data_IF_522650403372
#
_entry.id   IF_522650403372
#
_cell.length_a   1.000
_cell.length_b   1.000
_cell.length_c   1.000
_cell.angle_alpha   90.00
_cell.angle_beta   90.00
_cell.angle_gamma   90.00
#
_symmetry.space_group_name_H-M   'P 1'
#
loop_
_entity.id
_entity.type
_entity.pdbx_description
1 polymer ?
#
# COMPACT_ATOMS: atom_id res chain seq x y z
N UNK A 1 -15.76 17.46 16.11
CA UNK A 1 -16.58 16.79 14.54
C UNK A 1 -16.83 15.12 14.75
N UNK A 2 -17.64 14.83 14.48
CA UNK A 2 -18.11 12.86 13.92
C UNK A 2 -17.96 12.83 12.71
N UNK A 3 -16.80 11.66 12.86
CA UNK A 3 -16.81 11.04 11.32
C UNK A 3 -17.33 9.77 11.47
N UNK A 4 -18.05 9.29 10.30
CA UNK A 4 -18.23 8.03 9.69
C UNK A 4 -17.41 7.26 9.19
N UNK A 5 -16.85 6.27 10.08
CA UNK A 5 -15.75 5.46 9.36
C UNK A 5 -16.01 4.06 8.68
N UNK A 6 -16.64 4.08 6.99
CA UNK A 6 -16.78 3.00 6.57
C UNK A 6 -15.47 1.79 6.19
N UNK A 7 -15.46 0.85 6.74
CA UNK A 7 -15.11 0.07 6.41
C UNK A 7 -15.39 -1.80 6.32
N UNK A 8 -15.22 -2.75 5.55
CA UNK A 8 -14.59 -4.15 5.40
C UNK A 8 -14.49 -4.81 6.71
N UNK A 9 -12.83 -3.70 7.16
CA UNK A 9 -11.95 -4.33 7.91
C UNK A 9 -12.37 -3.79 9.33
N UNK A 10 -11.97 -4.26 10.57
CA UNK A 10 -11.66 -3.93 11.90
C UNK A 10 -10.57 -2.60 11.71
N UNK A 11 -11.13 -1.77 12.20
CA UNK A 11 -10.37 -0.37 12.53
C UNK A 11 -9.28 -0.67 13.35
N UNK A 12 -8.63 -1.90 14.17
CA UNK A 12 -7.71 -2.35 15.06
C UNK A 12 -6.59 -2.85 14.38
N UNK A 13 -7.08 -4.22 13.15
CA UNK A 13 -6.37 -4.26 12.59
C UNK A 13 -5.46 -4.22 11.74
N UNK A 14 -4.22 -4.16 12.35
CA UNK A 14 -2.89 -3.47 11.42
C UNK A 14 -2.77 -4.89 10.21
N UNK A 15 -3.09 -6.20 9.90
CA UNK A 15 -3.13 -6.97 8.73
C UNK A 15 -3.51 -6.09 7.67
N UNK A 16 -4.70 -5.34 7.80
CA UNK A 16 -6.04 -5.26 6.98
C UNK A 16 -5.51 -3.76 6.20
N UNK A 17 -4.91 -3.83 4.56
CA UNK A 17 -4.55 -3.11 3.87
C UNK A 17 -3.45 -2.69 4.42
N UNK A 18 -2.36 -3.35 4.93
CA UNK A 18 -0.73 -3.41 5.19
C UNK A 18 -0.85 -2.64 6.25
N UNK A 19 -2.06 -2.36 7.35
CA UNK A 19 -2.07 -1.66 8.36
C UNK A 19 -2.57 -0.29 8.14
N UNK A 20 -2.39 0.09 6.75
CA UNK A 20 -3.36 1.64 6.39
C UNK A 20 -4.65 1.88 7.26
N UNK A 21 -5.56 0.73 7.32
CA UNK A 21 -6.78 0.90 7.92
C UNK A 21 -6.86 1.17 9.36
N UNK A 22 -6.13 0.79 10.27
CA UNK A 22 -5.26 1.05 11.95
C UNK A 22 -4.93 2.37 11.78
N UNK A 23 -3.42 2.82 11.28
CA UNK A 23 -2.98 4.17 10.93
C UNK A 23 -4.12 5.22 10.36
N UNK A 24 -4.56 5.28 9.61
CA UNK A 24 -5.97 6.14 9.08
C UNK A 24 -6.78 6.57 10.60
N UNK A 25 -7.37 5.28 11.23
CA UNK A 25 -8.64 5.39 12.55
C UNK A 25 -7.84 5.83 13.41
N UNK A 26 -6.62 5.53 13.69
CA UNK A 26 -5.26 5.98 14.77
C UNK A 26 -4.72 7.54 14.21
N UNK A 27 -4.42 8.05 13.41
CA UNK A 27 -4.49 9.72 12.83
C UNK A 27 -6.16 10.26 13.26
N UNK A 28 -7.30 10.09 12.91
CA UNK A 28 -7.89 10.36 12.97
C UNK A 28 -9.07 10.59 14.28
N UNK A 29 -8.22 10.02 14.74
CA UNK A 29 -8.99 9.84 16.08
C UNK A 29 -8.45 10.70 17.24
N UNK A 30 -6.91 11.18 16.75
CA UNK A 30 -6.13 12.30 17.42
C UNK A 30 -7.45 13.94 17.61
N UNK A 31 -8.06 14.10 16.34
CA UNK A 31 -9.23 15.18 16.72
C UNK A 31 -10.18 15.31 16.34
N UNK A 32 -11.03 14.18 16.03
CA UNK A 32 -12.50 13.22 15.61
C UNK A 32 -12.97 12.76 16.25
N UNK A 33 -14.06 12.54 16.14
CA UNK A 33 -14.77 11.17 17.51
C UNK A 33 -14.68 10.10 15.86
N UNK A 34 -13.98 9.37 16.15
CA UNK A 34 -14.51 8.13 15.00
C UNK A 34 -15.30 7.85 15.12
N UNK A 35 -16.65 7.96 14.57
CA UNK A 35 -18.21 6.78 14.70
C UNK A 35 -17.27 5.15 13.65
N UNK A 36 -17.08 3.79 13.88
CA UNK A 36 -17.17 2.84 12.90
C UNK A 36 -18.30 2.46 12.59
N UNK A 37 -18.57 2.17 11.25
CA UNK A 37 -19.05 1.13 10.54
C UNK A 37 -18.80 0.21 9.77
N UNK A 38 -18.79 -0.58 10.34
CA UNK A 38 -17.64 -1.95 9.67
C UNK A 38 -18.69 -2.93 9.29
N UNK A 39 -18.69 -3.34 7.82
CA UNK A 39 -19.51 -4.35 7.00
C UNK A 39 -19.10 -5.74 7.01
N UNK A 40 -18.80 -6.19 7.98
CA UNK A 40 -18.06 -7.72 7.36
C UNK A 40 -19.46 -8.65 7.18
N UNK A 41 -18.97 -10.03 6.17
CA UNK A 41 -19.46 -10.68 5.94
C UNK A 41 -19.94 -11.53 7.59
N UNK A 42 -20.96 -11.83 7.39
CA UNK A 42 -21.23 -13.11 8.63
C UNK A 42 -20.40 -14.49 8.25
N UNK A 43 -21.02 -15.83 8.96
CA UNK A 43 -20.06 -16.52 8.92
C UNK A 43 -20.81 -17.53 7.43
N UNK A 44 -22.16 -17.35 7.59
CA UNK A 44 -23.40 -18.01 7.22
C UNK A 44 -22.77 -17.25 5.60
N UNK A 45 -22.71 -16.09 5.15
CA UNK A 45 -22.37 -15.28 4.02
C UNK A 45 -20.94 -15.95 3.60
N UNK A 46 -20.53 -16.05 4.17
CA UNK A 46 -18.87 -16.84 3.97
C UNK A 46 -18.71 -17.60 3.35
N UNK A 47 -19.60 -18.96 3.93
CA UNK A 47 -19.92 -20.41 3.20
C UNK A 47 -21.29 -20.33 1.88
N UNK A 48 -21.58 -19.41 2.05
CA UNK A 48 -22.72 -19.04 0.85
C UNK A 48 -21.68 -18.96 -0.14
N UNK A 49 -21.09 -17.45 -0.01
CA UNK A 49 -19.86 -17.27 -1.10
C UNK A 49 -19.12 -18.35 -1.46
N UNK A 50 -18.54 -19.18 -0.57
CA UNK A 50 -17.57 -20.31 -1.03
C UNK A 50 -18.38 -21.64 -1.76
N UNK A 51 -19.71 -21.82 -1.38
CA UNK A 51 -20.86 -22.84 -2.44
C UNK A 51 -20.87 -22.34 -3.64
N UNK A 52 -21.33 -21.05 -3.92
CA UNK A 52 -21.60 -19.97 -5.19
C UNK A 52 -20.31 -20.01 -5.68
N UNK A 53 -19.48 -20.02 -5.50
CA UNK A 53 -17.90 -19.80 -5.80
C UNK A 53 -17.47 -21.40 -6.67
N UNK A 54 -18.14 -22.12 -5.78
CA UNK A 54 -17.88 -23.90 -6.25
C UNK A 54 -18.85 -24.03 -7.14
N UNK A 55 -19.86 -23.94 -7.44
CA UNK A 55 -21.61 -24.15 -8.39
C UNK A 55 -20.86 -23.57 -9.41
N UNK A 56 -20.34 -22.61 -9.53
CA UNK A 56 -20.10 -21.28 -10.57
C UNK A 56 -18.62 -21.65 -11.36
N UNK A 57 -18.02 -22.53 -11.11
CA UNK A 57 -16.46 -23.43 -11.03
C UNK A 57 -15.51 -21.98 -10.86
N UNK A 58 -15.69 -21.32 -9.86
CA UNK A 58 -14.98 -20.06 -9.45
C UNK A 58 -15.13 -18.97 -10.67
N UNK A 59 -16.51 -18.60 -11.60
CA UNK A 59 -16.36 -17.79 -12.30
C UNK A 59 -17.28 -16.48 -11.76
N UNK A 60 -17.44 -16.70 -10.15
CA UNK A 60 -18.70 -15.47 -9.42
C UNK A 60 -18.04 -15.13 -8.60
N UNK A 61 -17.49 -13.78 -8.00
CA UNK A 61 -16.69 -14.05 -6.72
C UNK A 61 -17.76 -12.73 -6.18
N UNK A 62 -18.26 -11.88 -7.34
CA UNK A 62 -19.22 -11.05 -6.53
C UNK A 62 -20.82 -10.91 -6.97
N UNK A 63 -21.87 -11.48 -6.43
CA UNK A 63 -23.45 -11.67 -6.91
C UNK A 63 -24.48 -10.37 -6.63
N UNK A 64 -25.41 -10.13 -7.09
CA UNK A 64 -26.80 -9.73 -6.95
C UNK A 64 -27.04 -9.77 -5.30
N UNK A 65 -27.07 -10.97 -4.70
CA UNK A 65 -27.28 -11.15 -3.47
C UNK A 65 -26.03 -10.35 -2.63
N UNK A 66 -24.96 -10.52 -2.92
CA UNK A 66 -23.76 -9.66 -2.45
C UNK A 66 -24.21 -8.37 -2.12
N UNK A 67 -24.63 -7.72 -3.80
CA UNK A 67 -25.00 -6.17 -3.60
C UNK A 67 -26.07 -6.21 -2.82
N UNK A 68 -27.33 -6.83 -2.86
CA UNK A 68 -28.66 -6.30 -1.52
C UNK A 68 -28.27 -6.72 -0.27
N UNK A 69 -27.14 -7.70 0.13
CA UNK A 69 -26.78 -7.65 1.26
C UNK A 69 -25.62 -6.45 1.91
N UNK A 70 -24.78 -5.98 0.92
CA UNK A 70 -24.13 -4.98 1.46
C UNK A 70 -25.17 -3.53 1.46
N UNK A 71 -25.68 -3.36 0.89
CA UNK A 71 -26.63 -2.38 0.87
C UNK A 71 -27.41 -2.41 2.15
N UNK A 72 -28.41 -3.33 2.28
CA UNK A 72 -28.86 -3.80 3.43
C UNK A 72 -27.84 -3.48 4.61
N UNK A 73 -26.79 -3.89 5.14
CA UNK A 73 -26.14 -3.90 5.92
C UNK A 73 -25.13 -2.33 6.16
N UNK A 74 -24.73 -1.84 5.24
CA UNK A 74 -24.20 -0.34 5.27
C UNK A 74 -25.54 0.52 5.53
N UNK A 75 -26.67 0.53 4.83
CA UNK A 75 -27.93 1.44 4.87
C UNK A 75 -27.78 1.33 6.43
N UNK A 76 -28.47 0.27 7.29
CA UNK A 76 -28.84 0.19 8.25
C UNK A 76 -27.86 1.14 9.61
N UNK A 77 -26.71 0.71 9.36
CA UNK A 77 -25.22 1.42 9.84
C UNK A 77 -25.36 2.34 9.55
N UNK A 78 -25.79 3.35 8.56
CA UNK A 78 -26.04 4.87 7.95
C UNK A 78 -26.63 5.58 8.27
N UNK A 79 -27.76 5.23 8.71
CA UNK A 79 -29.09 5.42 9.63
C UNK A 79 -28.77 5.81 10.79
N UNK A 80 -27.83 4.74 11.66
CA UNK A 80 -27.51 4.52 13.00
C UNK A 80 -26.12 5.54 12.96
N UNK A 81 -25.72 6.03 12.29
CA UNK A 81 -24.52 7.39 12.42
C UNK A 81 -24.76 8.37 11.97
N UNK A 82 -25.97 8.98 11.33
CA UNK A 82 -26.96 10.06 11.50
C UNK A 82 -27.41 10.14 12.59
N UNK A 83 -28.37 9.17 12.79
CA UNK A 83 -28.92 9.69 13.78
C UNK A 83 -27.78 10.22 15.58
N UNK A 84 -26.37 9.48 15.48
CA UNK A 84 -25.75 9.73 15.53
C UNK A 84 -25.05 11.19 16.09
N UNK A 85 -25.36 11.81 14.93
CA UNK A 85 -24.89 13.37 14.62
C UNK A 85 -23.30 13.14 13.54
N UNK A 86 -23.65 11.89 12.90
CA UNK A 86 -22.53 11.87 12.12
C UNK A 86 -23.26 12.77 10.52
N UNK A 87 -22.23 13.44 10.08
CA UNK A 87 -22.15 14.21 9.08
C UNK A 87 -21.07 14.24 7.70
N UNK A 88 -20.24 13.50 8.07
CA UNK A 88 -19.09 12.86 7.29
C UNK A 88 -19.00 11.96 7.12
N UNK A 89 -18.41 11.15 6.03
CA UNK A 89 -18.50 9.60 6.19
C UNK A 89 -16.74 9.56 5.15
N UNK A 90 -16.01 8.99 5.70
CA UNK A 90 -15.36 8.53 5.40
C UNK A 90 -14.82 6.66 4.63
N UNK A 91 -14.73 6.86 3.94
CA UNK A 91 -14.66 5.31 3.43
C UNK A 91 -13.19 5.06 2.54
N UNK A 92 -12.48 4.72 3.04
CA UNK A 92 -11.56 3.81 2.86
C UNK A 92 -11.34 2.70 2.25
N UNK A 93 -10.68 2.15 0.88
CA UNK A 93 -10.49 1.09 0.43
C UNK A 93 -11.89 0.25 -0.08
N UNK A 94 -13.20 1.09 0.01
CA UNK A 94 -14.27 0.67 0.69
C UNK A 94 -15.68 1.34 -0.85
N UNK A 95 -15.05 1.09 -1.61
CA UNK A 95 -16.00 1.25 -3.05
C UNK A 95 -17.37 0.47 -2.81
N UNK A 96 -17.01 -0.97 -2.89
CA UNK A 96 -18.20 -1.84 -3.00
C UNK A 96 -19.19 -1.74 -1.69
N UNK A 97 -19.10 -1.01 -0.77
CA UNK A 97 -19.88 -0.70 0.56
C UNK A 97 -20.51 0.74 0.13
N UNK A 98 -19.59 1.78 -0.45
CA UNK A 98 -20.33 3.02 -0.59
C UNK A 98 -21.12 3.29 -1.99
N UNK A 99 -20.55 2.03 -3.04
CA UNK A 99 -21.31 2.24 -4.52
C UNK A 99 -22.83 1.73 -3.73
N UNK A 100 -22.89 1.15 -2.82
CA UNK A 100 -24.23 0.52 -2.86
C UNK A 100 -24.85 0.87 -1.45
N UNK A 101 -24.14 2.07 -0.85
CA UNK A 101 -25.13 3.03 0.27
C UNK A 101 -25.99 4.66 -0.31
N UNK A 102 -27.06 4.34 0.27
CA UNK A 102 -27.93 5.48 0.30
C UNK A 102 -27.39 6.70 1.32
N UNK A 103 -26.47 7.66 0.69
CA UNK A 103 -25.75 8.53 1.36
C UNK A 103 -27.22 9.70 1.65
N UNK A 104 -27.63 9.81 2.98
CA UNK A 104 -28.14 11.15 3.48
C UNK A 104 -27.78 12.70 3.13
N UNK A 105 -29.06 13.22 2.69
CA UNK A 105 -28.67 14.50 2.06
C UNK A 105 -27.70 15.50 3.00
N UNK A 106 -27.35 16.35 2.60
CA UNK A 106 -26.32 17.07 3.12
C UNK A 106 -25.03 16.11 3.54
N UNK A 107 -24.57 15.35 3.65
CA UNK A 107 -24.27 14.74 3.96
C UNK A 107 -22.46 14.64 3.55
N UNK A 108 -21.13 15.20 3.84
CA UNK A 108 -20.10 15.01 2.82
C UNK A 108 -19.47 13.50 2.61
N UNK A 109 -19.19 13.29 1.52
CA UNK A 109 -18.39 11.83 1.39
C UNK A 109 -17.16 11.20 0.63
N UNK A 110 -16.09 11.46 1.61
CA UNK A 110 -14.54 11.04 1.37
C UNK A 110 -14.32 9.96 1.03
N UNK A 111 -14.06 9.31 -0.20
CA UNK A 111 -13.40 8.59 -0.62
C UNK A 111 -12.39 8.36 -0.83
N UNK A 112 -11.16 6.65 -0.11
CA UNK A 112 -10.06 6.85 -0.19
C UNK A 112 -9.51 6.00 -1.07
N UNK A 113 -9.03 5.98 -2.20
CA UNK A 113 -7.89 4.41 -2.68
C UNK A 113 -6.40 4.94 -2.92
N UNK A 114 -5.97 3.56 -2.83
CA UNK A 114 -4.77 3.49 -3.47
C UNK A 114 -4.41 3.30 -4.78
N UNK A 115 -5.65 2.55 -5.11
CA UNK A 115 -6.10 2.63 -7.33
C UNK A 115 -6.91 2.67 -7.15
N UNK A 116 -7.62 2.56 -8.69
CA UNK A 116 -8.97 2.04 -9.43
C UNK A 116 -9.09 0.59 -9.80
N UNK A 117 -10.34 0.09 -9.49
CA UNK A 117 -10.81 -1.29 -9.38
C UNK A 117 -10.47 -1.60 -11.23
N UNK A 118 -10.84 -0.87 -12.11
CA UNK A 118 -10.00 -0.61 -13.65
C UNK A 118 -8.26 -1.18 -13.82
N UNK A 119 -7.54 -0.69 -12.70
CA UNK A 119 -5.74 -0.65 -12.95
C UNK A 119 -5.98 -1.89 -12.40
N UNK A 120 -6.44 -2.95 -11.47
CA UNK A 120 -6.52 -3.39 -10.99
C UNK A 120 -6.74 -4.69 -11.84
N UNK A 121 -7.32 -4.87 -12.90
CA UNK A 121 -7.50 -5.88 -13.85
C UNK A 121 -6.16 -6.17 -14.73
N UNK A 122 -5.76 -7.30 -14.59
CA UNK A 122 -4.59 -8.32 -15.38
C UNK A 122 -3.64 -7.15 -14.92
N UNK A 123 -3.27 -6.78 -13.76
CA UNK A 123 -2.35 -5.97 -12.55
C UNK A 123 -2.08 -7.02 -11.76
N UNK A 124 -3.35 -6.81 -10.88
CA UNK A 124 -3.00 -7.60 -9.85
C UNK A 124 -4.42 -9.06 -9.31
N UNK A 125 -5.18 -8.94 -10.46
CA UNK A 125 -6.17 -9.56 -10.67
C UNK A 125 -6.74 -10.11 -12.26
N UNK A 126 -6.18 -11.28 -11.99
CA UNK A 126 -5.41 -11.98 -13.30
C UNK A 126 -6.96 -12.95 -13.70
N UNK A 127 -7.34 -13.26 -14.34
CA UNK A 127 -8.86 -14.89 -14.83
C UNK A 127 -10.50 -14.25 -14.34
N UNK A 128 -10.64 -12.70 -14.18
CA UNK A 128 -11.06 -12.51 -13.53
C UNK A 128 -12.26 -12.40 -14.57
N UNK A 129 -13.58 -12.98 -14.37
CA UNK A 129 -14.67 -12.68 -15.35
C UNK A 129 -15.40 -11.83 -15.64
N UNK A 130 -16.13 -11.65 -16.75
CA UNK A 130 -16.75 -10.74 -17.46
C UNK A 130 -17.88 -10.37 -16.76
N UNK A 131 -18.76 -11.04 -15.90
CA UNK A 131 -19.80 -10.77 -14.75
C UNK A 131 -19.22 -9.38 -13.69
N UNK A 132 -18.04 -10.48 -13.17
CA UNK A 132 -17.41 -9.64 -12.07
C UNK A 132 -16.70 -8.22 -12.16
N UNK A 133 -15.83 -8.26 -13.42
CA UNK A 133 -15.65 -7.28 -13.97
C UNK A 133 -16.45 -5.82 -14.43
N UNK A 134 -17.93 -6.49 -14.52
CA UNK A 134 -18.86 -5.23 -14.94
C UNK A 134 -19.19 -5.00 -13.58
N UNK A 135 -19.40 -5.69 -12.57
CA UNK A 135 -20.34 -5.88 -11.37
C UNK A 135 -19.30 -5.08 -10.51
N UNK A 136 -17.90 -5.29 -10.35
CA UNK A 136 -16.86 -4.37 -9.28
C UNK A 136 -16.66 -2.99 -10.02
N UNK A 137 -16.48 -2.81 -11.68
CA UNK A 137 -16.94 -1.44 -11.98
C UNK A 137 -17.62 -0.65 -11.75
N UNK A 138 -18.63 -1.18 -12.15
CA UNK A 138 -20.36 -0.62 -11.30
C UNK A 138 -20.38 0.04 -10.40
N UNK A 139 -19.51 -0.68 -9.35
CA UNK A 139 -19.70 -0.43 -7.74
C UNK A 139 -19.04 0.54 -7.44
N UNK A 140 -17.62 0.75 -8.46
CA UNK A 140 -16.63 1.34 -8.25
C UNK A 140 -16.74 3.27 -8.21
N UNK A 141 -17.49 2.85 -9.95
CA UNK A 141 -18.28 3.86 -10.58
C UNK A 141 -19.33 4.64 -9.67
N UNK A 142 -20.07 3.91 -8.93
CA UNK A 142 -20.99 3.99 -8.07
C UNK A 142 -21.05 4.86 -6.55
N UNK A 143 -19.15 4.05 -6.42
CA UNK A 143 -18.85 4.92 -5.22
C UNK A 143 -18.28 6.14 -5.54
N UNK A 144 -17.68 6.62 -6.83
CA UNK A 144 -16.98 7.76 -7.16
C UNK A 144 -17.80 8.73 -7.33
N UNK A 145 -19.10 8.18 -8.01
CA UNK A 145 -20.14 9.17 -8.11
C UNK A 145 -20.78 9.76 -6.75
N UNK A 146 -20.63 8.88 -6.07
CA UNK A 146 -21.58 9.88 -4.57
C UNK A 146 -20.11 10.48 -3.69
N UNK A 147 -19.47 10.01 -3.75
CA UNK A 147 -18.40 10.78 -3.44
C UNK A 147 -18.42 12.34 -3.83
N UNK A 148 -18.23 13.43 -2.44
CA UNK A 148 -18.08 14.75 -2.64
C UNK A 148 -16.45 14.93 -3.08
N UNK A 149 -15.71 14.03 -2.19
CA UNK A 149 -13.96 14.54 -2.72
C UNK A 149 -13.41 12.91 -2.78
N UNK A 150 -12.55 12.80 -3.73
CA UNK A 150 -12.01 11.21 -4.07
C UNK A 150 -10.61 11.82 -3.46
N UNK A 151 -9.94 10.46 -2.64
CA UNK A 151 -7.96 10.97 -2.30
C UNK A 151 -7.65 10.17 -2.78
N UNK A 152 -6.76 9.80 -3.60
CA UNK A 152 -5.63 8.92 -4.39
C UNK A 152 -4.16 8.91 -3.63
N UNK A 153 -3.47 7.60 -3.54
CA UNK A 153 -2.44 8.10 -3.00
C UNK A 153 -1.43 8.13 -4.07
N UNK A 154 -1.70 8.38 -5.68
CA UNK A 154 -0.71 8.16 -6.60
C UNK A 154 -1.54 9.10 -7.59
N UNK A 155 -0.72 9.57 -8.56
CA UNK A 155 -0.92 10.36 -9.62
C UNK A 155 -1.59 9.31 -11.10
N UNK A 156 -0.90 8.18 -10.54
CA UNK A 156 -1.37 7.02 -11.48
C UNK A 156 -3.14 6.81 -11.57
N UNK A 157 -3.56 6.58 -9.81
CA UNK A 157 -4.80 6.16 -9.74
C UNK A 157 -5.83 7.04 -10.21
N UNK A 158 -5.32 8.72 -9.85
CA UNK A 158 -5.93 9.84 -10.23
C UNK A 158 -6.22 9.78 -12.03
N UNK A 159 -5.18 9.47 -12.65
CA UNK A 159 -5.07 9.67 -14.10
C UNK A 159 -6.46 8.59 -14.42
N UNK A 160 -6.83 7.14 -14.28
CA UNK A 160 -6.84 6.68 -14.44
C UNK A 160 -8.70 6.93 -13.86
N UNK A 161 -9.06 7.51 -12.73
CA UNK A 161 -9.84 7.77 -12.16
C UNK A 161 -10.82 8.62 -13.48
N UNK A 162 -10.19 9.75 -13.68
CA UNK A 162 -10.29 11.02 -14.88
C UNK A 162 -10.57 10.17 -16.24
N UNK A 163 -9.88 9.50 -16.79
CA UNK A 163 -9.60 9.20 -18.10
C UNK A 163 -10.58 7.62 -18.70
N UNK A 164 -11.10 7.05 -17.17
CA UNK A 164 -11.18 5.69 -17.67
C UNK A 164 -12.79 6.10 -16.95
N UNK A 165 -13.20 6.37 -15.85
CA UNK A 165 -14.19 6.20 -14.94
C UNK A 165 -15.05 7.72 -15.00
N UNK A 166 -14.87 9.20 -15.91
CA UNK A 166 -14.96 10.33 -16.27
C UNK A 166 -15.35 11.28 -15.16
N UNK A 167 -14.41 11.14 -13.71
CA UNK A 167 -14.34 11.18 -12.64
C UNK A 167 -13.93 12.86 -12.79
N UNK A 168 -15.00 14.01 -12.13
CA UNK A 168 -14.15 15.55 -12.49
C UNK A 168 -13.12 15.72 -11.77
N UNK A 169 -11.49 16.08 -12.24
CA UNK A 169 -10.50 16.54 -11.73
C UNK A 169 -10.81 17.36 -10.52
N UNK A 170 -11.55 18.22 -10.07
CA UNK A 170 -11.60 19.15 -9.35
C UNK A 170 -12.15 18.14 -7.73
N UNK A 171 -12.45 16.99 -8.01
CA UNK A 171 -12.74 16.05 -6.75
C UNK A 171 -11.73 15.58 -6.43
N UNK A 172 -10.98 15.37 -7.04
CA UNK A 172 -9.45 14.17 -6.42
C UNK A 172 -8.50 14.78 -6.16
N UNK A 173 -7.79 14.54 -4.62
CA UNK A 173 -6.56 15.30 -4.34
C UNK A 173 -5.70 13.89 -4.55
N UNK A 174 -4.46 13.90 -4.02
CA UNK A 174 -3.29 13.29 -4.47
C UNK A 174 -2.75 13.30 -3.03
N UNK A 175 -2.94 12.69 -1.87
CA UNK A 175 -2.25 12.15 -1.18
C UNK A 175 -1.06 10.83 -0.83
N UNK A 176 -0.34 10.94 -0.84
CA UNK A 176 0.74 9.93 -0.43
C UNK A 176 0.25 9.29 0.62
N UNK A 177 0.46 8.00 0.97
CA UNK A 177 0.51 7.16 2.07
C UNK A 177 1.51 7.47 3.22
N UNK A 178 1.54 7.38 4.11
CA UNK A 178 2.64 7.36 5.53
C UNK A 178 3.51 5.95 5.53
N UNK A 179 4.36 6.20 6.15
CA UNK A 179 4.93 4.87 6.49
C UNK A 179 3.95 4.30 7.74
N UNK A 180 3.90 2.53 8.14
CA UNK A 180 3.19 2.13 8.89
C UNK A 180 3.92 1.49 10.12
N UNK A 181 4.79 2.24 10.36
CA UNK A 181 6.26 1.62 11.17
C UNK A 181 6.30 2.50 12.50
N UNK A 182 7.10 2.98 13.07
CA UNK A 182 7.48 3.58 14.17
C UNK A 182 8.17 4.33 13.34
N UNK A 183 8.32 5.78 13.78
CA UNK A 183 9.36 6.68 13.07
C UNK A 183 10.51 6.79 14.46
N UNK A 184 11.50 6.05 14.37
CA UNK A 184 12.97 5.64 15.26
C UNK A 184 14.02 5.92 14.44
N UNK A 185 13.93 7.48 13.44
CA UNK A 185 14.94 7.78 12.58
C UNK A 185 16.44 8.04 13.16
N UNK A 186 16.91 7.31 13.20
CA UNK A 186 18.83 7.84 13.26
C UNK A 186 19.54 8.27 11.85
N UNK A 187 19.93 9.43 11.60
CA UNK A 187 20.91 9.39 10.39
C UNK A 187 21.85 8.41 10.24
N UNK A 188 21.92 8.03 8.92
CA UNK A 188 22.38 6.83 8.01
C UNK A 188 24.33 7.65 8.34
N UNK A 189 25.25 6.74 8.68
CA UNK A 189 26.60 6.95 8.36
C UNK A 189 26.94 6.58 7.52
N UNK A 190 28.36 7.02 7.40
CA UNK A 190 29.09 6.11 5.68
C UNK A 190 28.90 4.75 6.18
N UNK A 191 29.04 4.38 4.64
CA UNK A 191 28.71 2.75 4.92
C UNK A 191 30.07 1.95 5.46
N UNK A 192 29.68 0.76 6.10
CA UNK A 192 31.04 -0.37 6.13
C UNK A 192 30.56 -1.04 4.65
N UNK A 193 31.68 -1.11 4.09
CA UNK A 193 31.85 -0.99 2.74
C UNK A 193 32.13 -3.03 2.68
N UNK A 194 31.95 -3.29 3.67
CA UNK A 194 31.97 -4.86 3.99
C UNK A 194 31.23 -5.50 4.75
N UNK A 195 29.95 -4.90 4.95
CA UNK A 195 28.59 -5.37 5.05
C UNK A 195 27.41 -4.45 5.09
N UNK A 196 27.09 -4.38 3.55
CA UNK A 196 26.33 -3.36 3.20
C UNK A 196 24.96 -4.39 3.48
N UNK A 197 24.00 -4.10 4.16
CA UNK A 197 22.39 -4.71 4.00
C UNK A 197 21.21 -4.29 3.56
N UNK A 198 21.37 -4.79 2.80
CA UNK A 198 20.04 -4.42 1.76
C UNK A 198 18.43 -5.60 2.21
N UNK A 199 17.93 -4.23 2.44
CA UNK A 199 16.34 -5.08 2.97
C UNK A 199 15.57 -5.32 1.86
N UNK A 200 15.03 -6.21 1.95
CA UNK A 200 13.69 -6.19 1.13
C UNK A 200 12.39 -6.89 1.61
N UNK A 201 11.27 -6.39 1.60
CA UNK A 201 9.89 -6.56 2.43
C UNK A 201 8.68 -6.85 1.34
N UNK A 202 8.32 -7.89 1.36
CA UNK A 202 7.26 -9.05 0.43
C UNK A 202 6.90 -9.67 1.04
N UNK A 203 5.57 -10.05 1.05
CA UNK A 203 4.70 -11.17 0.87
C UNK A 203 4.42 -12.63 -0.67
N UNK A 204 4.41 -11.44 -1.58
CA UNK A 204 4.64 -12.18 -2.96
C UNK A 204 5.85 -12.40 -3.73
N UNK A 205 6.36 -13.85 -3.44
CA UNK A 205 7.67 -14.39 -4.51
C UNK A 205 7.80 -13.54 -5.98
N UNK A 206 6.86 -13.43 -6.97
CA UNK A 206 6.57 -13.13 -8.30
C UNK A 206 6.58 -11.84 -8.81
N UNK A 207 5.65 -11.75 -7.33
CA UNK A 207 5.00 -9.74 -7.94
C UNK A 207 6.20 -8.94 -7.36
N UNK A 208 7.21 -9.68 -6.16
CA UNK A 208 7.55 -8.32 -5.45
C UNK A 208 8.96 -8.46 -6.18
N UNK A 209 9.51 -9.40 -6.84
CA UNK A 209 10.56 -9.56 -8.23
C UNK A 209 11.99 -10.34 -7.30
N UNK A 210 11.26 -11.01 -6.30
CA UNK A 210 12.25 -11.53 -5.02
C UNK A 210 13.53 -12.54 -6.24
N UNK A 211 13.38 -12.73 -6.69
CA UNK A 211 14.35 -13.56 -7.72
C UNK A 211 15.22 -12.74 -8.35
N UNK A 212 14.67 -11.66 -8.60
CA UNK A 212 15.37 -10.60 -9.11
C UNK A 212 16.41 -9.88 -8.03
N UNK A 213 15.79 -9.58 -6.82
CA UNK A 213 16.36 -9.27 -5.82
C UNK A 213 17.76 -9.79 -5.17
N UNK A 214 17.20 -11.12 -5.37
CA UNK A 214 18.02 -12.46 -4.89
C UNK A 214 19.57 -12.66 -6.09
N UNK A 215 19.30 -12.24 -7.43
CA UNK A 215 20.24 -12.30 -8.43
C UNK A 215 20.79 -11.00 -8.11
N UNK A 216 20.32 -9.70 -8.40
CA UNK A 216 21.15 -8.28 -8.06
C UNK A 216 22.06 -8.49 -6.58
N UNK A 217 21.89 -9.11 -5.63
CA UNK A 217 23.01 -9.36 -4.30
C UNK A 217 24.12 -10.53 -5.11
N UNK A 218 24.23 -11.85 -5.82
CA UNK A 218 24.67 -12.34 -5.67
C UNK A 218 25.58 -11.58 -7.05
N UNK A 219 24.96 -11.33 -7.79
CA UNK A 219 26.12 -10.47 -8.91
C UNK A 219 26.75 -9.57 -8.05
N UNK A 220 26.22 -8.55 -7.32
CA UNK A 220 27.05 -7.67 -6.70
C UNK A 220 28.37 -8.23 -5.76
N UNK A 221 28.29 -9.69 -5.29
CA UNK A 221 29.19 -10.30 -4.81
C UNK A 221 29.94 -11.01 -5.55
N UNK A 222 29.82 -11.70 -6.89
CA UNK A 222 30.70 -11.54 -7.92
C UNK A 222 31.38 -10.77 -8.10
N UNK A 223 31.42 -9.43 -8.36
CA UNK A 223 32.28 -8.08 -8.82
C UNK A 223 33.09 -8.01 -7.96
N UNK A 224 34.59 -7.66 -8.45
CA UNK A 224 35.71 -7.75 -7.51
C UNK A 224 35.87 -5.77 -7.41
N UNK A 225 34.86 -5.70 -5.93
CA UNK A 225 35.01 -4.73 -5.39
C UNK A 225 35.26 -4.66 -4.10
N UNK A 226 35.16 -3.52 -3.45
CA UNK A 226 35.69 -3.59 -1.76
C UNK A 226 34.33 -3.69 -1.18
N UNK A 227 32.99 -3.76 -1.86
CA UNK A 227 31.96 -3.76 -0.61
C UNK A 227 30.98 -5.44 -1.16
N UNK A 228 31.54 -5.51 0.13
CA UNK A 228 30.17 -6.92 0.36
C UNK A 228 28.81 -6.46 0.75
N UNK A 229 27.74 -7.16 0.20
CA UNK A 229 26.54 -7.17 -0.06
C UNK A 229 25.31 -8.54 1.02
N UNK A 230 24.49 -8.10 2.07
CA UNK A 230 23.97 -9.01 2.43
C UNK A 230 22.11 -8.80 1.94
N UNK A 231 21.77 -9.44 1.79
CA UNK A 231 19.94 -9.43 1.33
C UNK A 231 19.05 -10.04 2.83
N UNK A 232 18.33 -9.25 3.80
CA UNK A 232 17.39 -9.81 4.82
C UNK A 232 15.88 -9.53 3.67
N UNK A 233 15.30 -10.45 3.79
CA UNK A 233 14.13 -10.80 3.53
C UNK A 233 13.25 -11.12 4.63
N UNK A 234 12.33 -10.08 4.62
CA UNK A 234 10.56 -9.99 5.11
C UNK A 234 9.39 -10.24 4.06
N UNK A 235 8.81 -11.65 5.23
CA UNK A 235 7.72 -11.88 4.64
C UNK A 235 7.66 -13.06 3.68
N UNK A 236 8.46 -13.60 3.46
CA UNK A 236 9.04 -14.79 2.34
C UNK A 236 9.20 -15.95 3.46
N UNK A 237 9.10 -17.35 3.60
CA UNK A 237 9.31 -18.52 4.03
C UNK A 237 11.15 -18.90 2.85
N UNK A 238 12.23 -19.84 3.08
CA UNK A 238 13.19 -19.95 2.70
C UNK A 238 12.23 -20.95 1.81
N UNK A 239 12.49 -21.48 0.64
CA UNK A 239 12.26 -22.13 -0.31
C UNK A 239 12.68 -23.53 0.28
N UNK A 240 12.87 -24.87 0.48
CA UNK A 240 13.36 -25.51 1.24
C UNK A 240 14.64 -26.51 -0.30
N UNK A 241 13.55 -26.65 -1.49
CA UNK A 241 14.84 -26.74 -2.20
C UNK A 241 15.61 -26.44 -3.28
N UNK A 242 15.74 -24.67 -2.92
CA UNK A 242 17.00 -24.00 -3.33
C UNK A 242 18.06 -23.85 -2.58
N UNK A 243 19.25 -23.25 -2.63
CA UNK A 243 20.04 -23.27 -1.80
C UNK A 243 20.37 -21.84 -2.35
N UNK A 244 20.62 -20.28 -1.48
CA UNK A 244 20.92 -18.86 -1.69
C UNK A 244 22.14 -18.49 -1.69
N UNK A 245 23.11 -19.58 -0.87
CA UNK A 245 24.39 -19.00 -0.57
C UNK A 245 23.77 -17.86 1.08
N UNK A 246 24.83 -17.42 1.84
CA UNK A 246 24.98 -17.09 2.81
C UNK A 246 24.96 -16.25 3.50
N UNK A 247 24.92 -15.16 2.25
CA UNK A 247 24.34 -13.58 2.28
C UNK A 247 23.23 -13.74 1.96
N UNK A 248 22.09 -14.25 1.28
CA UNK A 248 20.55 -14.09 1.54
C UNK A 248 19.89 -14.60 2.60
N UNK A 249 19.11 -14.09 3.73
CA UNK A 249 18.80 -14.02 5.17
C UNK A 249 17.36 -14.26 4.92
N UNK A 250 16.68 -15.04 4.59
CA UNK A 250 14.86 -14.92 4.81
C UNK A 250 14.75 -15.23 6.12
N UNK A 251 13.82 -14.40 6.70
CA UNK A 251 13.47 -13.56 8.07
C UNK A 251 12.03 -14.74 8.60
N UNK A 252 11.20 -14.43 7.40
CA UNK A 252 9.99 -14.81 7.78
C UNK A 252 9.07 -13.99 7.88
N UNK A 253 7.80 -14.20 8.10
CA UNK A 253 6.84 -13.66 7.54
C UNK A 253 6.59 -12.96 9.18
N UNK A 254 6.44 -11.34 9.72
CA UNK A 254 6.23 -10.86 11.26
C UNK A 254 4.92 -9.93 11.09
N UNK A 255 4.50 -10.06 11.80
CA UNK A 255 2.85 -9.46 12.18
C UNK A 255 3.04 -8.89 12.90
N UNK A 256 2.81 -7.18 12.59
CA UNK A 256 2.66 -6.14 13.11
C UNK A 256 1.44 -5.99 14.47
N UNK A 257 0.62 -7.07 15.01
CA UNK A 257 -0.33 -6.52 16.02
C UNK A 257 0.55 -7.65 16.57
N UNK A 258 1.71 -8.35 17.10
CA UNK A 258 2.76 -8.66 17.84
C UNK A 258 4.10 -7.76 18.18
N UNK A 259 3.85 -6.96 19.13
CA UNK A 259 4.80 -5.73 19.95
C UNK A 259 6.22 -6.53 19.42
N UNK A 260 6.88 -7.43 19.50
CA UNK A 260 7.77 -8.35 19.60
C UNK A 260 8.85 -7.75 18.17
N UNK A 261 7.41 -9.19 17.12
CA UNK A 261 7.88 -8.96 15.98
C UNK A 261 7.98 -7.48 14.97
N UNK A 262 6.65 -6.40 15.68
CA UNK A 262 6.36 -5.18 15.11
C UNK A 262 8.13 -4.24 15.14
N UNK A 263 8.58 -4.30 16.72
CA UNK A 263 9.83 -4.17 16.71
C UNK A 263 11.03 -4.62 16.09
N UNK A 264 11.08 -6.04 15.80
CA UNK A 264 11.79 -6.59 14.93
C UNK A 264 11.95 -5.90 13.59
N UNK A 265 10.67 -5.77 13.23
CA UNK A 265 10.49 -5.31 11.39
C UNK A 265 11.36 -3.88 11.66
N UNK A 266 11.10 -2.88 13.07
CA UNK A 266 11.70 -1.60 12.52
C UNK A 266 13.32 -1.90 12.60
N UNK A 267 13.53 -2.46 13.32
CA UNK A 267 14.81 -2.85 13.62
C UNK A 267 15.30 -3.09 12.29
N UNK A 268 15.21 -3.94 11.42
CA UNK A 268 15.81 -4.09 10.22
C UNK A 268 15.70 -3.04 9.23
N UNK A 269 14.70 -2.10 9.00
CA UNK A 269 14.73 -0.61 8.67
C UNK A 269 15.84 -0.09 9.40
N UNK A 270 15.64 0.07 10.37
CA UNK A 270 16.82 0.81 11.19
C UNK A 270 18.38 0.55 10.38
N UNK A 271 18.71 -0.65 10.61
CA UNK A 271 19.85 -1.31 10.76
C UNK A 271 20.40 -1.55 9.17
N UNK A 272 19.41 -1.32 8.28
CA UNK A 272 19.84 -1.49 6.83
C UNK A 272 19.90 -0.27 6.49
N UNK A 273 21.07 -0.66 5.05
CA UNK A 273 21.33 0.40 4.29
C UNK A 273 21.13 1.13 3.30
N UNK A 274 20.07 -0.13 2.46
CA UNK A 274 19.63 -0.28 1.06
C UNK A 274 18.05 -0.57 1.00
N UNK A 275 17.32 -0.38 0.35
CA UNK A 275 15.92 -0.87 0.25
C UNK A 275 15.88 -1.34 -1.38
N UNK A 276 15.68 -2.73 -1.55
CA UNK A 276 15.84 -3.24 -2.35
C UNK A 276 14.18 -3.90 -2.92
N UNK A 277 13.43 -3.76 -3.94
CA UNK A 277 12.16 -4.25 -3.77
C UNK A 277 11.54 -4.34 -5.42
N UNK A 278 12.25 -5.01 -6.71
CA UNK A 278 12.10 -4.89 -7.65
C UNK A 278 10.60 -5.35 -7.89
N UNK A 279 9.50 -4.51 -7.43
CA UNK A 279 7.92 -5.10 -7.63
C UNK A 279 8.06 -4.91 -8.93
N UNK A 280 7.01 -6.13 -9.42
CA UNK A 280 6.36 -6.21 -11.25
C UNK A 280 5.01 -5.33 -10.97
N UNK A 281 4.51 -5.41 -9.95
CA UNK A 281 3.33 -4.51 -10.08
C UNK A 281 2.95 -3.53 -8.37
N UNK A 282 2.18 -2.76 -8.19
CA UNK A 282 2.46 -2.05 -7.41
C UNK A 282 1.48 -1.05 -7.18
N UNK A 283 0.55 -0.80 -6.35
CA UNK A 283 -0.87 0.39 -6.40
C UNK A 283 0.06 1.67 -5.75
N UNK A 284 0.32 1.63 -4.45
CA UNK A 284 0.73 2.41 -3.67
C UNK A 284 2.33 2.35 -3.28
N UNK A 285 2.54 1.00 -2.41
CA UNK A 285 3.88 0.68 -2.14
C UNK A 285 3.83 1.55 -0.59
N UNK A 286 3.38 0.91 0.16
CA UNK A 286 3.52 1.58 1.53
C UNK A 286 5.41 0.96 2.07
N UNK A 287 5.70 0.16 1.56
CA UNK A 287 6.91 -0.12 2.24
C UNK A 287 8.07 0.70 1.45
N UNK A 288 8.00 1.51 0.46
CA UNK A 288 8.57 2.52 0.48
C UNK A 288 8.08 3.80 0.81
N UNK A 289 7.15 4.32 1.30
CA UNK A 289 7.06 5.33 2.23
C UNK A 289 7.95 5.04 3.75
N UNK A 290 7.69 3.41 3.98
CA UNK A 290 8.63 2.75 5.09
C UNK A 290 9.82 3.14 5.17
N UNK A 291 10.61 2.64 3.97
CA UNK A 291 11.83 2.55 3.87
C UNK A 291 12.48 4.01 3.51
N UNK A 292 11.57 5.21 2.80
CA UNK A 292 12.05 6.86 3.01
C UNK A 292 12.11 7.02 4.57
N UNK A 293 11.49 6.60 5.69
CA UNK A 293 11.41 6.78 6.89
C UNK A 293 12.48 6.88 7.51
N UNK A 294 13.31 5.77 7.19
CA UNK A 294 14.35 5.59 7.46
C UNK A 294 15.81 5.69 7.02
N UNK A 295 15.23 6.76 5.70
CA UNK A 295 16.57 7.12 4.98
C UNK A 295 17.50 6.10 4.23
N UNK A 296 16.50 5.05 3.75
CA UNK A 296 17.08 4.33 2.82
C UNK A 296 17.09 4.52 1.50
N UNK A 297 17.99 4.69 0.86
CA UNK A 297 17.59 4.68 -0.64
C UNK A 297 17.23 3.44 -1.69
N UNK A 298 16.54 3.63 -2.12
CA UNK A 298 15.32 2.84 -3.18
C UNK A 298 15.47 2.62 -4.17
N UNK A 299 15.34 0.97 -4.40
CA UNK A 299 15.65 0.39 -5.73
C UNK A 299 14.57 -0.38 -6.22
N UNK A 300 13.90 -0.06 -7.22
CA UNK A 300 12.48 -0.49 -7.68
C UNK A 300 12.35 -0.56 -9.26
N UNK A 301 10.92 -1.45 -9.97
CA UNK A 301 10.70 -0.73 -11.18
C UNK A 301 10.02 0.10 -11.13
N UNK A 302 10.06 1.21 -11.95
CA UNK A 302 9.31 2.30 -12.14
C UNK A 302 7.50 1.51 -12.99
N UNK A 303 6.84 1.00 -12.15
CA UNK A 303 5.41 0.84 -12.22
C UNK A 303 4.42 1.26 -11.32
N UNK A 304 2.86 1.37 -11.71
CA UNK A 304 1.87 1.63 -10.87
C UNK A 304 2.00 2.91 -10.21
N UNK A 305 2.02 3.18 -8.96
CA UNK A 305 2.13 4.36 -8.17
C UNK A 305 3.62 4.35 -7.46
N UNK A 306 4.79 3.46 -7.43
CA UNK A 306 5.44 3.58 -7.11
C UNK A 306 6.28 4.67 -7.24
N UNK A 307 6.43 5.25 -8.11
CA UNK A 307 7.10 6.78 -8.10
C UNK A 307 6.90 7.83 -7.80
N UNK A 308 5.38 7.63 -7.26
CA UNK A 308 5.04 9.12 -6.07
C UNK A 308 5.76 8.80 -5.24
N UNK A 309 6.36 7.96 -4.77
CA UNK A 309 7.03 7.37 -3.47
C UNK A 309 8.66 7.65 -3.36
N UNK A 310 9.51 7.38 -5.17
CA UNK A 310 10.69 7.50 -5.80
C UNK A 310 11.01 8.33 -6.20
N UNK A 311 11.68 9.60 -5.80
CA UNK A 311 11.78 10.01 -7.04
C UNK A 311 13.65 9.53 -7.55
N UNK A 312 13.30 9.63 -8.25
CA UNK A 312 14.34 8.54 -9.31
C UNK A 312 15.96 9.88 -9.54
N UNK A 313 16.80 8.94 -8.96
CA UNK A 313 18.12 9.85 -8.78
C UNK A 313 18.73 10.45 -7.77
N UNK A 314 17.47 10.66 -7.19
CA UNK A 314 17.26 11.72 -5.79
C UNK A 314 17.32 10.99 -4.34
N UNK A 315 16.50 10.09 -4.44
CA UNK A 315 16.00 9.25 -3.00
C UNK A 315 16.48 7.42 -3.20
N UNK A 316 16.28 7.00 -4.36
CA UNK A 316 16.08 5.95 -5.20
C UNK A 316 16.30 6.11 -6.87
N UNK A 317 16.28 4.45 -7.23
CA UNK A 317 15.98 4.51 -8.59
C UNK A 317 15.14 3.28 -8.95
N UNK A 318 14.01 3.96 -10.08
CA UNK A 318 12.65 3.13 -10.60
C UNK A 318 13.61 2.63 -11.96
N UNK A 319 13.39 1.20 -11.72
CA UNK A 319 14.21 0.88 -13.22
C UNK A 319 12.70 0.17 -13.75
N UNK A 320 12.94 0.04 -15.91
CA UNK A 320 11.92 -0.09 -16.41
C UNK A 320 11.75 -1.59 -16.05
N UNK A 321 10.21 -1.93 -15.91
CA UNK A 321 9.42 -3.20 -16.35
C UNK A 321 10.40 -4.01 -17.01
N UNK A 322 11.11 -5.73 -16.71
CA UNK A 322 12.39 -6.10 -17.43
C UNK A 322 13.53 -6.07 -16.86
N UNK A 323 13.78 -5.18 -15.81
CA UNK A 323 15.46 -4.94 -15.63
C UNK A 323 15.39 -6.25 -14.77
N UNK A 324 16.49 -6.59 -15.00
CA UNK A 324 17.21 -7.41 -14.43
C UNK A 324 18.15 -8.04 -13.14
N UNK A 325 18.19 -8.74 -12.22
CA UNK A 325 19.52 -8.45 -11.24
C UNK A 325 20.36 -7.98 -11.34
N UNK A 326 21.14 -7.65 -12.34
CA UNK A 326 22.34 -7.16 -12.99
C UNK A 326 22.27 -5.72 -13.46
N UNK A 327 21.11 -5.27 -13.77
CA UNK A 327 20.61 -4.21 -13.98
C UNK A 327 20.47 -3.27 -12.59
N UNK A 328 20.17 -4.29 -11.66
CA UNK A 328 19.38 -3.19 -10.33
C UNK A 328 21.15 -3.13 -9.62
N UNK A 329 22.05 -4.37 -9.66
CA UNK A 329 23.30 -3.92 -9.08
C UNK A 329 24.10 -2.75 -9.90
N UNK A 330 23.96 -2.79 -11.00
CA UNK A 330 24.64 -1.82 -11.91
C UNK A 330 24.14 -0.30 -11.23
N UNK A 331 22.75 -0.40 -11.23
CA UNK A 331 22.33 0.96 -10.46
C UNK A 331 22.92 1.39 -9.28
N UNK A 332 22.91 0.54 -8.69
CA UNK A 332 23.38 0.31 -6.73
C UNK A 332 24.46 0.65 -6.62
N UNK A 333 25.58 0.00 -7.32
CA UNK A 333 27.36 0.26 -7.80
C UNK A 333 27.55 1.91 -8.14
N UNK A 334 26.86 2.00 -9.18
CA UNK A 334 26.65 3.57 -9.31
C UNK A 334 26.40 4.18 -8.90
N UNK A 335 25.55 4.40 -7.79
CA UNK A 335 25.22 5.10 -6.49
C UNK A 335 26.43 5.47 -5.33
N UNK A 336 26.89 3.95 -5.00
CA UNK A 336 28.28 3.33 -4.43
C UNK A 336 29.09 4.15 -4.99
N UNK A 337 29.83 3.99 -5.99
CA UNK A 337 30.94 5.01 -7.01
C UNK A 337 30.93 6.17 -7.05
N UNK A 338 29.77 6.82 -7.53
CA UNK A 338 29.60 8.14 -7.48
C UNK A 338 29.32 8.71 -6.02
N UNK A 339 29.25 8.02 -4.62
CA UNK A 339 29.36 8.97 -3.56
C UNK A 339 27.84 9.45 -2.85
N UNK A 340 27.18 9.19 -3.68
CA UNK A 340 25.43 9.45 -3.64
C UNK A 340 25.01 9.28 -2.32
N UNK A 341 25.22 7.93 -1.52
CA UNK A 341 24.59 7.02 -0.27
C UNK A 341 24.28 8.30 0.61
N UNK A 342 24.99 8.73 1.29
CA UNK A 342 24.71 9.69 2.18
C UNK A 342 23.33 10.93 1.80
N UNK A 343 23.83 11.38 0.91
CA UNK A 343 22.68 12.30 -0.41
C UNK A 343 21.09 11.40 -0.77
N UNK A 344 21.28 10.71 -1.11
CA UNK A 344 20.55 9.79 -1.11
C UNK A 344 19.51 9.25 0.16
N UNK A 345 20.69 8.93 1.14
CA UNK A 345 19.10 8.86 2.55
C UNK A 345 19.02 9.64 2.84
N UNK A 346 19.67 11.02 3.50
CA UNK A 346 19.14 11.87 3.41
C UNK A 346 17.87 12.87 2.73
N UNK A 347 17.92 12.85 1.36
CA UNK A 347 16.66 13.19 0.37
C UNK A 347 15.61 12.00 0.98
N UNK A 348 15.52 10.49 1.15
CA UNK A 348 14.85 9.80 1.34
C UNK A 348 13.83 10.27 2.65
N UNK A 349 15.04 10.45 3.47
CA UNK A 349 14.33 10.81 4.85
C UNK A 349 13.35 12.42 4.54
N UNK A 350 14.19 13.24 3.88
CA UNK A 350 13.49 14.80 3.80
C UNK A 350 12.34 14.28 2.78
N UNK A 351 12.07 13.49 2.31
CA UNK A 351 10.76 13.24 1.43
C UNK A 351 9.48 12.79 2.17
N UNK A 352 9.79 11.66 3.21
CA UNK A 352 9.21 11.15 4.17
C UNK A 352 8.29 12.39 4.96
N UNK A 353 9.34 12.69 5.60
CA UNK A 353 9.27 14.26 6.79
C UNK A 353 7.75 15.44 5.78
N UNK A 354 8.71 15.47 4.51
CA UNK A 354 7.76 16.39 4.02
C UNK A 354 6.31 15.96 3.16
N UNK A 355 6.09 14.78 2.68
CA UNK A 355 5.12 13.73 2.17
C UNK A 355 4.54 12.59 2.92
N UNK A 356 5.33 12.09 3.14
CA UNK A 356 5.10 10.41 2.96
C UNK A 356 4.95 10.02 4.40
N UNK A 357 4.24 10.98 5.14
CA UNK A 357 4.17 10.34 6.65
C UNK A 357 2.50 10.99 7.19
N UNK A 358 2.06 10.38 7.82
CA UNK A 358 0.25 10.65 8.34
C UNK A 358 0.45 11.64 8.69
N UNK A 359 1.01 12.66 9.43
CA UNK A 359 1.08 14.14 10.20
C UNK A 359 0.94 14.83 8.78
N UNK A 360 1.44 14.63 7.86
CA UNK A 360 1.21 15.50 6.61
C UNK A 360 -0.11 15.52 6.07
N UNK A 361 -0.01 13.96 6.12
CA UNK A 361 -1.46 13.50 5.25
C UNK A 361 -2.89 14.04 5.83
N UNK A 362 -2.59 13.69 7.37
CA UNK A 362 -3.69 14.85 8.07
C UNK A 362 -3.84 16.05 7.95
N UNK A 363 -2.58 16.81 8.02
CA UNK A 363 -3.15 18.23 7.62
C UNK A 363 -3.75 18.84 6.40
N UNK A 364 -3.64 17.84 4.89
CA UNK A 364 -4.21 17.87 4.28
C UNK A 364 -5.61 17.62 4.00
N UNK A 365 -5.76 16.16 4.50
CA UNK A 365 -7.26 15.31 5.12
C UNK A 365 -7.87 16.62 5.41
N UNK A 366 -7.56 17.48 6.48
CA UNK A 366 -8.39 18.34 7.30
C UNK A 366 -8.94 19.48 6.45
N UNK A 367 -7.99 20.12 5.48
CA UNK A 367 -7.70 21.07 4.29
C UNK A 367 -9.45 20.45 3.40
N UNK A 368 -9.26 19.15 3.30
CA UNK A 368 -10.37 18.79 2.37
C UNK A 368 -11.98 18.19 3.46
N UNK A 369 -11.56 18.09 4.52
CA UNK A 369 -13.04 18.20 5.20
C UNK A 369 -13.51 19.39 5.37
N UNK A 370 -12.56 20.48 5.84
CA UNK A 370 -13.19 22.04 6.22
C UNK A 370 -13.42 22.60 4.57
N UNK A 371 -13.44 22.39 3.32
CA UNK A 371 -13.49 23.02 2.32
C UNK A 371 -15.04 22.33 2.00
#
# INVERSE_FOLDING_TARGET
MKIGFISEFDLADKKAWSGTISFLSETLSKDYDVYPIVVKDSVVQTYLKKFIKFISLKRWNYTIIDKIIYSIKVNNRLKQAVKSGVKVFFAPAASCLLGNANIPDGCKVIYLSDTTYHLMLDYYFFGVSKNDKKCFNNSEQDALNKATDIIYSSDWAKKDAVSYYGVNEDKIHVLPFGGNLRDEYYPKKELDKKNIKILFVGVDWERKGTDIAIDCVNKLNQLETDFHFELNIIGLEKPKDRNFGDDIHFIGKLNKNNADEFEKMTNYYQTSDIFLVPTKAECAGIVFAEASMYGLPIFTHNTGGVMTYVDDGKTGRGLELGATGEDFANAILQMLNNGQYLEWSLNARKKYESELNWEKWFADFKGIIES
#
